data_IF_215475430705
#
_entry.id   IF_215475430705
#
_cell.length_a   1.000
_cell.length_b   1.000
_cell.length_c   1.000
_cell.angle_alpha   90.00
_cell.angle_beta   90.00
_cell.angle_gamma   90.00
#
_symmetry.space_group_name_H-M   'P 1'
#
loop_
_entity.id
_entity.type
_entity.pdbx_description
1 polymer ?
#
# COMPACT_ATOMS: atom_id res chain seq x y z
N UNK A 1 -10.97 -11.07 -13.85
CA UNK A 1 -9.41 -10.32 -13.71
C UNK A 1 -9.64 -9.56 -12.20
N UNK A 2 -8.27 -9.29 -11.45
CA UNK A 2 -8.19 -9.27 -10.33
C UNK A 2 -6.80 -8.48 -10.21
N UNK A 3 -6.93 -7.66 -9.77
CA UNK A 3 -5.36 -6.85 -9.48
C UNK A 3 -4.84 -6.57 -8.15
N UNK A 4 -4.55 -7.08 -7.34
CA UNK A 4 -4.11 -6.59 -6.07
C UNK A 4 -2.76 -5.55 -5.83
N UNK A 5 -3.33 -4.50 -5.56
CA UNK A 5 -2.21 -3.44 -5.71
C UNK A 5 -1.36 -2.83 -4.33
N UNK A 6 -1.57 -3.92 -3.41
CA UNK A 6 -0.63 -3.58 -2.25
C UNK A 6 -0.22 -5.17 -1.49
N UNK A 7 0.98 -5.70 -2.11
CA UNK A 7 1.78 -6.36 -1.32
C UNK A 7 3.28 -6.13 -1.13
N UNK A 8 3.69 -6.93 -0.66
CA UNK A 8 5.21 -7.20 -0.11
C UNK A 8 6.10 -8.25 -0.08
N UNK A 9 7.11 -8.24 -0.61
CA UNK A 9 8.50 -9.07 -1.12
C UNK A 9 9.57 -9.08 -0.59
N UNK A 10 10.09 -9.51 -0.11
CA UNK A 10 11.63 -9.79 0.05
C UNK A 10 12.61 -10.67 -0.97
N UNK A 11 13.73 -10.47 -1.04
CA UNK A 11 14.82 -11.21 -1.51
C UNK A 11 14.80 -12.77 -0.20
N UNK A 12 15.04 -13.60 -1.58
CA UNK A 12 14.65 -14.70 -0.73
C UNK A 12 15.86 -15.22 0.51
N UNK A 13 17.11 -14.93 -0.14
CA UNK A 13 17.81 -14.64 1.49
C UNK A 13 17.63 -13.67 2.62
N UNK A 14 16.65 -12.74 2.63
CA UNK A 14 16.76 -12.07 3.54
C UNK A 14 14.82 -12.58 4.30
N UNK A 15 14.02 -13.11 3.27
CA UNK A 15 12.87 -12.83 3.67
C UNK A 15 11.97 -13.70 5.01
N UNK A 16 12.94 -14.47 5.46
CA UNK A 16 12.84 -15.36 6.67
C UNK A 16 12.82 -14.37 8.17
N UNK A 17 14.19 -14.07 8.03
CA UNK A 17 14.50 -12.48 8.96
C UNK A 17 14.01 -11.23 8.94
N UNK A 18 13.67 -10.94 7.65
CA UNK A 18 12.60 -9.63 7.84
C UNK A 18 11.19 -9.89 8.55
N UNK A 19 10.92 -10.88 7.56
CA UNK A 19 9.33 -11.61 8.41
C UNK A 19 9.21 -11.67 9.85
N UNK A 20 10.43 -12.17 10.56
CA UNK A 20 10.83 -12.75 12.26
C UNK A 20 10.34 -11.23 12.40
N UNK A 21 11.64 -10.78 12.20
CA UNK A 21 11.63 -8.88 12.80
C UNK A 21 10.20 -8.37 12.94
N UNK A 22 9.99 -8.45 11.66
CA UNK A 22 8.22 -7.42 11.74
C UNK A 22 7.82 -8.17 12.86
N UNK A 23 7.28 -9.24 12.20
CA UNK A 23 6.36 -10.14 13.51
C UNK A 23 6.69 -9.71 14.99
N UNK A 24 8.06 -9.57 15.33
CA UNK A 24 8.46 -9.34 16.33
C UNK A 24 7.84 -8.21 16.92
N UNK A 25 8.15 -7.05 15.91
CA UNK A 25 7.74 -5.51 16.39
C UNK A 25 6.26 -5.38 16.52
N UNK A 26 5.30 -5.83 15.21
CA UNK A 26 4.24 -5.42 15.56
C UNK A 26 3.27 -7.26 15.85
N UNK A 27 3.60 -7.54 16.52
CA UNK A 27 2.71 -8.94 16.86
C UNK A 27 1.98 -9.50 15.99
N UNK A 28 1.82 -9.36 14.51
CA UNK A 28 0.81 -9.67 13.45
C UNK A 28 1.19 -10.75 12.79
N UNK A 29 0.48 -12.08 12.38
CA UNK A 29 0.93 -12.92 11.88
C UNK A 29 0.88 -12.85 10.34
N UNK A 30 1.52 -13.52 9.83
CA UNK A 30 2.42 -13.53 8.29
C UNK A 30 1.70 -14.81 7.90
N UNK A 31 1.24 -14.46 6.75
CA UNK A 31 0.68 -15.56 5.70
C UNK A 31 1.17 -16.37 4.30
N UNK A 32 2.24 -15.66 4.07
CA UNK A 32 3.65 -16.02 2.97
C UNK A 32 4.80 -16.16 3.12
N UNK A 33 5.81 -17.12 3.15
CA UNK A 33 7.04 -16.54 3.09
C UNK A 33 7.84 -15.72 3.03
N UNK A 34 6.97 -14.06 2.50
CA UNK A 34 7.57 -12.90 1.99
C UNK A 34 8.42 -13.03 0.54
N UNK A 35 8.22 -13.78 -0.25
CA UNK A 35 9.22 -14.54 -1.56
C UNK A 35 8.18 -14.24 -2.30
N UNK A 36 8.62 -13.73 -3.45
CA UNK A 36 8.13 -13.50 -4.65
C UNK A 36 7.54 -14.78 -5.23
N UNK A 37 8.10 -16.02 -5.02
CA UNK A 37 7.67 -16.86 -5.29
C UNK A 37 6.06 -18.03 -4.64
N UNK A 38 6.41 -17.18 -2.99
CA UNK A 38 5.31 -17.36 -2.15
C UNK A 38 4.19 -16.70 -2.55
N UNK A 39 4.11 -14.99 -3.19
CA UNK A 39 3.58 -14.08 -3.72
C UNK A 39 2.58 -15.35 -4.04
N UNK A 40 3.28 -15.59 -5.35
CA UNK A 40 3.07 -16.11 -7.17
C UNK A 40 1.76 -17.31 -6.47
N UNK A 41 2.51 -17.90 -5.58
CA UNK A 41 1.23 -19.31 -5.49
C UNK A 41 0.18 -18.58 -4.38
N UNK A 42 0.37 -17.48 -3.78
CA UNK A 42 -0.83 -16.93 -2.72
C UNK A 42 -2.22 -16.04 -3.72
N UNK A 43 -0.93 -16.02 -4.88
CA UNK A 43 -2.24 -15.32 -6.39
C UNK A 43 -3.03 -16.14 -6.75
N UNK A 44 -2.16 -17.65 -7.54
CA UNK A 44 -2.89 -18.95 -7.93
C UNK A 44 -4.01 -19.03 -7.01
N UNK A 45 -3.85 -19.35 -5.82
CA UNK A 45 -4.74 -19.84 -4.87
C UNK A 45 -6.04 -18.87 -4.38
N UNK A 46 -5.80 -17.37 -4.81
CA UNK A 46 -6.62 -16.46 -4.91
C UNK A 46 -7.45 -16.01 -6.54
N UNK A 47 -6.89 -16.51 -7.12
CA UNK A 47 -6.95 -15.91 -8.53
C UNK A 47 -6.94 -15.12 -8.73
N UNK A 48 -5.54 -13.90 -8.37
CA UNK A 48 -5.26 -12.95 -8.56
C UNK A 48 -4.44 -13.05 -9.58
N UNK A 49 -4.48 -11.79 -10.70
CA UNK A 49 -3.96 -12.30 -11.90
C UNK A 49 -2.65 -11.49 -12.06
N UNK A 50 -2.31 -10.01 -11.01
CA UNK A 50 -1.74 -9.21 -11.26
C UNK A 50 -1.21 -8.45 -9.34
N UNK A 51 -0.24 -8.69 -9.20
CA UNK A 51 0.16 -8.21 -7.36
C UNK A 51 0.91 -6.79 -7.58
N UNK A 52 0.48 -5.72 -7.64
CA UNK A 52 1.64 -4.51 -6.93
C UNK A 52 2.50 -4.73 -6.06
N UNK A 53 3.67 -5.12 -5.96
CA UNK A 53 5.14 -5.22 -4.64
C UNK A 53 5.18 -3.97 -4.70
N UNK A 54 5.43 -3.54 -3.56
CA UNK A 54 5.40 -2.30 -2.59
C UNK A 54 6.78 -2.25 -2.03
N UNK A 55 8.14 -1.85 -2.29
CA UNK A 55 9.36 -2.12 -1.79
C UNK A 55 9.21 -0.52 -0.43
N UNK A 56 9.37 -1.37 0.87
CA UNK A 56 9.87 0.13 2.18
C UNK A 56 11.21 0.01 1.87
N UNK A 57 11.74 0.81 1.89
CA UNK A 57 13.10 1.53 1.99
C UNK A 57 13.37 2.29 3.37
N UNK A 58 13.96 1.47 4.15
CA UNK A 58 13.87 2.23 5.48
C UNK A 58 15.61 2.43 5.69
N UNK A 59 16.52 2.03 4.63
CA UNK A 59 17.79 2.67 4.66
C UNK A 59 18.11 3.83 3.90
N UNK A 60 18.49 4.83 3.92
CA UNK A 60 18.90 5.73 2.48
C UNK A 60 19.58 5.65 1.44
N UNK A 61 20.65 4.47 2.51
CA UNK A 61 21.92 4.22 1.30
C UNK A 61 21.42 2.90 0.41
N UNK A 62 20.32 2.48 0.21
CA UNK A 62 19.81 1.01 -0.40
C UNK A 62 19.04 1.59 -0.81
N UNK A 63 18.55 2.55 -1.23
CA UNK A 63 17.70 3.07 -2.29
C UNK A 63 17.77 2.61 -3.58
N UNK A 64 18.74 2.52 -4.46
CA UNK A 64 19.67 2.42 -5.43
C UNK A 64 19.30 1.01 -5.84
N UNK A 65 20.40 0.32 -4.57
CA UNK A 65 20.21 -1.05 -4.92
C UNK A 65 19.01 -1.50 -4.91
N UNK A 66 17.73 -1.47 -4.01
CA UNK A 66 16.44 -1.73 -3.49
C UNK A 66 16.02 -1.69 -5.20
N UNK A 67 15.76 -0.50 -5.91
CA UNK A 67 15.14 0.19 -6.74
C UNK A 67 15.56 -0.78 -8.42
N UNK A 68 16.64 -1.28 -8.36
CA UNK A 68 17.56 -2.27 -8.97
C UNK A 68 16.93 -3.42 -8.90
N UNK A 69 16.79 -4.25 -8.03
CA UNK A 69 15.75 -5.53 -7.70
C UNK A 69 14.29 -5.16 -8.03
N UNK A 70 13.87 -4.08 -7.73
CA UNK A 70 12.50 -3.59 -8.28
C UNK A 70 12.31 -3.56 -9.99
N UNK A 71 13.11 -2.90 -10.38
CA UNK A 71 13.48 -3.29 -12.18
C UNK A 71 13.55 -4.31 -12.77
N UNK A 72 14.73 -5.33 -12.23
CA UNK A 72 15.21 -6.47 -12.26
C UNK A 72 13.64 -7.57 -12.69
N UNK A 73 13.05 -7.59 -11.39
CA UNK A 73 11.90 -8.40 -11.39
C UNK A 73 10.21 -7.88 -11.65
N UNK A 74 10.25 -6.44 -12.45
CA UNK A 74 9.27 -6.08 -12.79
C UNK A 74 8.76 -6.84 -14.37
N UNK A 75 7.20 -6.84 -13.98
CA UNK A 75 6.16 -7.98 -14.98
C UNK A 75 6.55 -9.00 -15.09
N UNK A 76 7.73 -10.08 -14.15
CA UNK A 76 7.55 -11.82 -14.10
C UNK A 76 6.58 -11.83 -13.14
N UNK A 77 5.69 -12.70 -14.16
CA UNK A 77 4.74 -13.49 -13.51
C UNK A 77 4.11 -13.01 -12.69
N UNK A 78 3.10 -12.02 -13.65
CA UNK A 78 1.99 -11.08 -13.02
C UNK A 78 2.39 -9.74 -11.72
N UNK A 79 3.93 -9.96 -11.49
CA UNK A 79 4.37 -9.29 -10.71
C UNK A 79 4.67 -7.91 -10.92
N UNK A 80 4.23 -6.24 -10.30
CA UNK A 80 4.37 -5.24 -10.89
C UNK A 80 5.11 -4.82 -10.31
N UNK A 81 6.31 -4.43 -9.97
CA UNK A 81 6.94 -4.09 -9.18
C UNK A 81 6.91 -2.22 -9.18
N UNK A 82 6.79 -1.63 -7.72
CA UNK A 82 7.19 -0.23 -7.73
C UNK A 82 8.54 -0.02 -7.61
N UNK A 83 8.96 1.14 -7.60
CA UNK A 83 10.12 1.41 -6.35
C UNK A 83 9.66 1.85 -4.93
N UNK A 84 11.02 2.66 -4.16
CA UNK A 84 10.67 3.53 -3.32
C UNK A 84 12.20 4.17 -3.09
N UNK A 85 11.69 5.30 -2.33
CA UNK A 85 12.29 6.15 -2.21
C UNK A 85 12.75 6.83 -1.00
N UNK A 86 13.83 7.03 0.03
CA UNK A 86 14.06 7.60 1.61
C UNK A 86 13.86 9.00 1.48
N UNK A 87 13.01 9.85 2.43
CA UNK A 87 13.63 11.05 2.66
C UNK A 87 15.18 11.84 2.73
N UNK A 88 15.51 10.99 3.09
CA UNK A 88 17.19 11.47 3.27
C UNK A 88 18.20 10.27 2.26
N UNK A 89 17.35 9.79 0.94
CA UNK A 89 18.58 9.14 -0.18
C UNK A 89 18.89 10.89 -0.87
N UNK A 90 20.37 10.27 -0.81
CA UNK A 90 21.03 10.92 -1.99
C UNK A 90 20.45 11.07 -3.67
N UNK A 91 20.35 12.13 -4.31
CA UNK A 91 19.86 12.28 -5.37
C UNK A 91 18.33 11.67 -6.20
N UNK A 92 17.70 12.31 -4.85
CA UNK A 92 16.35 11.65 -5.12
C UNK A 92 15.64 11.72 -6.42
N UNK A 93 15.84 13.55 -7.15
CA UNK A 93 14.99 13.36 -7.89
C UNK A 93 15.45 12.73 -9.70
N UNK A 94 16.80 12.76 -9.44
CA UNK A 94 17.85 11.62 -10.42
C UNK A 94 17.44 10.07 -9.84
N UNK A 95 16.86 9.76 -9.22
CA UNK A 95 16.73 8.35 -8.67
C UNK A 95 15.42 7.70 -9.61
N UNK A 96 14.51 8.86 -8.89
CA UNK A 96 13.12 8.74 -9.69
C UNK A 96 12.78 9.06 -10.90
N UNK A 97 13.76 9.52 -12.00
CA UNK A 97 13.89 9.78 -13.01
C UNK A 97 14.43 8.32 -13.75
N UNK A 98 15.25 7.94 -13.04
CA UNK A 98 15.77 6.84 -13.37
C UNK A 98 14.83 5.24 -13.41
N UNK A 99 14.23 5.23 -11.88
CA UNK A 99 13.38 4.02 -12.14
C UNK A 99 12.38 4.65 -13.06
N UNK A 100 11.68 5.68 -12.97
CA UNK A 100 10.50 6.33 -14.23
C UNK A 100 11.01 5.65 -16.17
N UNK A 101 12.64 5.80 -16.02
CA UNK A 101 12.95 5.38 -17.61
C UNK A 101 13.35 4.08 -17.34
N UNK A 102 13.40 3.22 -16.62
CA UNK A 102 13.43 1.84 -16.48
C UNK A 102 11.63 0.94 -16.47
N UNK A 103 10.80 2.34 -16.71
CA UNK A 103 9.79 1.45 -16.46
C UNK A 103 8.93 0.89 -14.91
N UNK A 104 9.57 1.74 -14.20
CA UNK A 104 8.84 1.49 -12.84
C UNK A 104 7.67 2.65 -13.29
N UNK A 105 6.44 2.22 -12.58
CA UNK A 105 5.10 3.56 -12.65
C UNK A 105 4.68 3.98 -11.34
N UNK A 106 5.63 3.55 -10.26
CA UNK A 106 4.91 4.23 -9.01
C UNK A 106 6.17 3.67 -7.55
N UNK A 107 6.17 4.80 -6.77
CA UNK A 107 6.83 4.42 -5.86
C UNK A 107 6.18 3.96 -4.28
N UNK A 108 6.76 3.57 -3.36
CA UNK A 108 5.91 3.26 -1.80
C UNK A 108 6.36 4.24 -0.99
N UNK A 109 5.53 4.99 -0.38
CA UNK A 109 6.17 5.55 0.98
C UNK A 109 5.83 5.33 2.63
N UNK A 110 6.94 5.07 3.18
CA UNK A 110 6.18 4.45 4.61
C UNK A 110 7.26 5.66 5.59
N UNK A 111 5.52 6.26 6.19
CA UNK A 111 6.01 7.60 6.88
C UNK A 111 7.11 6.99 8.42
N UNK A 112 6.61 6.12 8.66
CA UNK A 112 6.88 5.74 10.05
C UNK A 112 7.92 4.76 9.89
N UNK A 113 8.21 3.75 9.22
CA UNK A 113 9.71 3.26 8.73
C UNK A 113 10.55 4.22 8.76
N UNK A 114 10.38 5.26 7.81
CA UNK A 114 11.32 6.16 7.63
C UNK A 114 11.49 7.11 8.50
N UNK A 115 11.05 7.28 9.68
CA UNK A 115 10.57 7.99 10.99
C UNK A 115 10.65 9.84 10.28
N UNK A 116 9.96 9.97 9.54
CA UNK A 116 9.38 11.47 8.89
C UNK A 116 7.83 11.53 8.67
N UNK A 117 7.54 12.49 9.22
CA UNK A 117 6.09 13.14 8.85
C UNK A 117 6.11 13.25 7.24
N UNK A 118 4.83 12.88 6.52
CA UNK A 118 4.42 13.01 5.35
C UNK A 118 4.48 14.54 5.06
N UNK A 119 3.80 15.74 5.91
CA UNK A 119 4.19 16.99 5.47
C UNK A 119 5.53 17.76 5.75
N UNK A 120 6.74 16.64 6.16
CA UNK A 120 8.25 17.47 5.82
C UNK A 120 8.36 17.79 4.97
N UNK A 121 9.19 18.66 4.43
CA UNK A 121 9.66 19.44 3.36
C UNK A 121 10.51 18.29 2.27
N UNK A 122 11.15 17.48 3.25
CA UNK A 122 11.68 16.56 2.11
C UNK A 122 10.84 15.59 1.37
N UNK A 123 9.51 14.97 2.13
CA UNK A 123 8.69 14.13 1.20
C UNK A 123 7.64 15.12 0.37
N UNK A 124 7.64 16.25 0.57
CA UNK A 124 6.38 17.54 -0.37
C UNK A 124 7.60 17.17 -1.71
N UNK A 125 8.95 17.64 -1.26
CA UNK A 125 10.05 17.77 -2.77
C UNK A 125 9.73 16.22 -3.58
N UNK A 126 9.38 15.26 -2.69
CA UNK A 126 9.41 13.59 -3.48
C UNK A 126 8.27 13.56 -3.75
N UNK A 127 6.93 14.21 -3.30
CA UNK A 127 5.31 14.64 -3.65
C UNK A 127 5.42 15.18 -5.18
N UNK A 128 6.39 16.23 -5.28
CA UNK A 128 6.27 17.01 -6.35
C UNK A 128 7.01 16.41 -7.48
N UNK A 129 8.27 16.33 -7.02
CA UNK A 129 8.73 15.69 -8.30
C UNK A 129 8.38 13.90 -8.57
N UNK A 130 7.53 13.17 -7.96
CA UNK A 130 6.51 12.42 -8.46
C UNK A 130 5.66 12.78 -9.50
N UNK A 131 4.88 13.90 -9.08
CA UNK A 131 3.86 14.43 -9.67
C UNK A 131 4.64 14.84 -11.12
N UNK A 132 5.70 15.48 -11.07
CA UNK A 132 6.19 16.13 -12.68
C UNK A 132 6.62 14.56 -13.29
N UNK A 133 6.61 13.80 -13.21
CA UNK A 133 7.65 12.60 -13.34
C UNK A 133 6.09 11.56 -14.08
N UNK A 134 4.73 11.81 -13.21
CA UNK A 134 3.88 10.96 -13.67
C UNK A 134 3.79 9.56 -12.89
N UNK A 135 4.53 9.54 -11.80
CA UNK A 135 4.91 9.18 -10.69
C UNK A 135 3.65 8.46 -9.47
N UNK A 136 3.16 7.23 -9.70
CA UNK A 136 1.92 7.05 -9.03
C UNK A 136 2.92 6.76 -7.43
N UNK A 137 2.14 7.18 -6.46
CA UNK A 137 2.54 7.67 -4.64
C UNK A 137 1.87 6.25 -4.26
N UNK A 138 1.84 5.33 -3.83
CA UNK A 138 1.47 4.44 -2.88
C UNK A 138 1.94 4.73 -1.43
N UNK A 139 1.15 5.11 -0.73
CA UNK A 139 1.60 5.77 0.74
C UNK A 139 0.90 4.93 1.99
N UNK A 140 1.83 4.08 3.23
CA UNK A 140 1.29 3.67 4.31
C UNK A 140 0.71 4.89 4.93
N UNK A 141 -0.59 4.95 4.95
CA UNK A 141 -1.55 5.60 6.20
C UNK A 141 -2.16 5.66 7.19
N UNK A 142 -1.72 6.53 8.36
CA UNK A 142 -2.53 6.21 9.77
C UNK A 142 -1.23 5.64 10.57
N UNK A 143 -2.13 4.30 11.17
CA UNK A 143 -1.26 3.95 12.44
C UNK A 143 -0.62 2.66 11.33
N UNK A 144 0.29 2.08 12.92
CA UNK A 144 1.45 0.97 12.42
C UNK A 144 1.60 0.27 13.42
N UNK A 145 1.07 -1.41 13.75
CA UNK A 145 1.33 -1.81 15.01
C UNK A 145 2.70 -2.18 15.23
N UNK A 146 3.63 -1.90 14.48
CA UNK A 146 5.15 -1.59 14.68
C UNK A 146 5.87 -0.64 15.23
N UNK A 147 4.64 0.59 15.63
CA UNK A 147 5.23 1.65 15.94
C UNK A 147 3.90 2.31 16.61
N UNK A 148 3.78 1.29 17.83
CA UNK A 148 2.44 2.28 18.43
C UNK A 148 2.59 3.29 19.16
N UNK A 149 1.59 4.00 18.86
CA UNK A 149 1.24 5.69 19.52
C UNK A 149 2.42 6.76 19.04
N UNK A 150 2.86 6.27 17.68
CA UNK A 150 2.77 7.52 16.29
C UNK A 150 2.74 7.72 15.61
N UNK A 151 2.76 9.06 15.28
CA UNK A 151 1.70 9.77 14.16
C UNK A 151 2.62 10.45 13.17
N UNK A 152 2.58 9.89 11.98
CA UNK A 152 3.56 10.40 10.85
C UNK A 152 2.80 10.48 9.47
N UNK A 153 1.91 10.26 9.42
CA UNK A 153 0.91 10.15 8.30
C UNK A 153 -0.63 9.93 8.39
N UNK A 154 -1.09 11.03 9.63
CA UNK A 154 -3.01 10.83 9.53
C UNK A 154 -3.46 11.94 8.34
N UNK A 155 -4.88 11.78 8.52
CA UNK A 155 -5.40 11.92 7.20
C UNK A 155 -5.50 13.53 6.90
N UNK A 156 -5.10 14.42 7.85
CA UNK A 156 -4.96 16.04 8.20
C UNK A 156 -3.53 16.02 7.69
N UNK A 157 -2.26 15.39 8.09
CA UNK A 157 -0.70 15.28 7.34
C UNK A 157 -1.47 15.33 5.87
N UNK A 158 -1.72 14.22 5.36
CA UNK A 158 -1.53 14.48 3.94
C UNK A 158 -2.68 15.23 3.51
N UNK A 159 -3.51 15.68 3.86
CA UNK A 159 -4.17 17.28 3.29
C UNK A 159 -2.87 18.44 3.33
N UNK A 160 -2.38 18.42 4.58
CA UNK A 160 -1.63 19.85 4.77
C UNK A 160 -0.59 19.53 3.28
N UNK A 161 0.04 17.61 3.30
CA UNK A 161 0.95 17.81 2.25
C UNK A 161 0.37 18.02 1.10
N UNK A 162 -0.98 17.39 0.74
CA UNK A 162 -1.34 18.19 -1.33
C UNK A 162 -2.02 19.43 -0.91
N UNK A 163 -1.79 20.23 -0.14
CA UNK A 163 -2.50 21.46 0.05
C UNK A 163 -1.07 22.30 -0.56
N UNK A 164 -0.22 21.70 -0.05
CA UNK A 164 1.63 22.38 -0.21
C UNK A 164 2.02 21.60 -1.71
N UNK A 165 1.83 20.94 -2.56
CA UNK A 165 2.30 20.30 -3.71
C UNK A 165 1.52 20.43 -4.75
N UNK A 166 2.06 20.30 -6.17
CA UNK A 166 1.10 19.87 -7.21
C UNK A 166 0.55 18.78 -7.28
N UNK A 167 -0.16 18.64 -8.59
CA UNK A 167 -1.03 17.80 -8.71
C UNK A 167 0.01 16.50 -8.60
N UNK A 168 -0.18 14.99 -7.69
CA UNK A 168 0.40 13.68 -7.66
C UNK A 168 -1.09 12.65 -7.58
N UNK A 169 -0.70 11.44 -8.57
CA UNK A 169 -1.57 10.46 -8.05
C UNK A 169 -1.07 9.81 -6.86
N UNK A 170 -1.79 10.01 -6.04
CA UNK A 170 -1.93 9.47 -4.44
C UNK A 170 -2.96 8.26 -4.71
N UNK A 171 -2.34 7.50 -3.73
CA UNK A 171 -2.97 6.21 -3.20
C UNK A 171 -2.38 6.11 -1.71
N UNK A 172 -3.46 6.76 -0.53
CA UNK A 172 -3.41 6.64 0.69
C UNK A 172 -3.96 5.14 1.14
N UNK A 173 -2.50 4.37 1.76
CA UNK A 173 -3.55 2.97 1.71
C UNK A 173 -4.31 2.70 2.98
N UNK A 174 -4.99 1.43 2.97
CA UNK A 174 -5.52 1.23 4.45
C UNK A 174 -7.00 2.00 4.62
N UNK A 175 -7.61 1.80 3.71
CA UNK A 175 -8.75 2.39 3.58
C UNK A 175 -8.75 4.00 3.69
N UNK A 176 -7.73 4.70 3.04
CA UNK A 176 -7.20 5.76 3.34
C UNK A 176 -6.35 6.53 4.87
N UNK A 177 -6.52 5.73 5.87
CA UNK A 177 -5.66 5.87 6.76
C UNK A 177 -5.94 4.43 7.84
N UNK A 178 -4.93 3.84 8.60
CA UNK A 178 -5.18 2.46 9.47
C UNK A 178 -5.42 3.55 10.64
N UNK A 179 -6.32 2.71 11.36
CA UNK A 179 -6.96 3.05 12.41
C UNK A 179 -7.31 4.47 12.80
N UNK A 180 -7.79 5.55 11.82
CA UNK A 180 -7.86 7.12 11.82
C UNK A 180 -8.95 7.10 11.19
N UNK A 181 -9.50 6.10 10.51
CA UNK A 181 -10.96 6.54 9.65
C UNK A 181 -12.01 7.39 9.75
N UNK A 182 -12.56 7.47 10.61
CA UNK A 182 -12.88 8.41 11.12
C UNK A 182 -12.77 10.25 10.63
N UNK A 183 -11.60 10.16 10.54
CA UNK A 183 -10.86 12.20 10.32
C UNK A 183 -10.91 11.55 8.67
N UNK A 184 -10.61 10.07 7.54
CA UNK A 184 -10.72 10.19 6.33
C UNK A 184 -11.48 10.91 5.46
N UNK A 185 -12.67 11.10 5.66
CA UNK A 185 -13.51 11.73 5.03
C UNK A 185 -13.48 13.22 5.20
N UNK A 186 -13.50 13.50 6.05
CA UNK A 186 -12.99 14.96 6.58
C UNK A 186 -12.10 15.80 6.12
N UNK A 187 -10.93 14.69 5.88
CA UNK A 187 -9.58 15.71 5.25
C UNK A 187 -9.37 15.23 3.48
N UNK A 188 -9.82 13.81 3.48
CA UNK A 188 -9.25 13.29 2.12
C UNK A 188 -10.61 13.50 0.94
N UNK A 189 -11.86 13.90 1.47
CA UNK A 189 -13.00 13.42 -0.03
C UNK A 189 -12.69 13.97 -0.87
N UNK A 190 -12.63 15.45 -1.02
CA UNK A 190 -12.36 16.66 -1.59
C UNK A 190 -10.78 16.28 -2.36
N UNK A 191 -10.19 15.52 -2.18
CA UNK A 191 -8.97 15.27 -2.98
C UNK A 191 -9.43 14.33 -3.98
N UNK A 192 -7.82 14.16 -4.79
CA UNK A 192 -7.56 13.65 -5.57
C UNK A 192 -7.36 11.58 -5.30
N UNK A 193 -7.14 11.93 -3.80
CA UNK A 193 -6.31 10.96 -3.97
C UNK A 193 -7.34 9.54 -3.94
N UNK A 194 -6.84 8.58 -4.04
CA UNK A 194 -7.48 7.21 -3.85
C UNK A 194 -7.02 6.12 -2.78
N UNK A 195 -7.81 5.32 -2.53
CA UNK A 195 -7.66 4.60 -1.19
C UNK A 195 -7.55 3.01 -1.74
N UNK A 196 -6.83 2.40 -1.02
CA UNK A 196 -7.11 0.86 -1.27
C UNK A 196 -7.51 -0.26 -0.17
N UNK A 197 -7.54 -1.39 -0.10
CA UNK A 197 -8.49 -1.98 0.89
C UNK A 197 -7.34 -3.02 1.67
N UNK A 198 -6.11 -2.54 1.51
CA UNK A 198 -5.61 -3.37 2.32
C UNK A 198 -5.57 -3.50 3.90
N UNK A 199 -5.40 -4.59 4.98
CA UNK A 199 -5.59 -4.35 5.90
C UNK A 199 -6.45 -3.40 6.41
N UNK A 200 -7.41 -3.75 6.24
CA UNK A 200 -8.86 -2.23 6.30
C UNK A 200 -9.91 -3.00 7.05
N UNK A 201 -10.21 -4.57 6.38
CA UNK A 201 -11.71 -4.79 6.71
C UNK A 201 -11.82 -6.24 8.13
N UNK A 202 -12.53 -6.43 8.63
CA UNK A 202 -12.73 -7.55 9.88
C UNK A 202 -12.02 -7.68 10.65
N UNK A 203 -10.72 -7.97 11.06
CA UNK A 203 -10.11 -8.51 12.44
C UNK A 203 -8.31 -9.02 11.69
N UNK A 204 -7.25 -8.21 12.47
CA UNK A 204 -5.75 -8.55 12.57
C UNK A 204 -5.92 -9.76 12.82
N UNK A 205 -4.66 -11.03 12.33
CA UNK A 205 -4.32 -11.89 13.02
C UNK A 205 -3.25 -12.01 13.83
N UNK A 206 -3.01 -12.49 15.25
CA UNK A 206 -1.72 -11.86 16.00
C UNK A 206 -1.13 -13.19 15.99
N UNK A 207 0.37 -12.84 16.30
CA UNK A 207 1.28 -14.70 16.35
C UNK A 207 1.46 -14.70 17.67
N UNK A 208 0.63 -14.26 19.04
CA UNK A 208 0.43 -14.69 20.01
C UNK A 208 -0.77 -14.29 20.54
N UNK A 209 -1.41 -15.32 21.45
CA UNK A 209 -3.01 -15.50 22.06
C UNK A 209 -3.04 -14.17 23.12
N UNK A 210 -3.79 -13.19 22.98
CA UNK A 210 -4.18 -12.12 23.79
C UNK A 210 -2.94 -10.91 24.23
N UNK A 211 -2.09 -10.82 22.77
CA UNK A 211 -1.12 -9.79 23.25
C UNK A 211 -1.85 -8.45 22.72
N UNK A 212 -2.97 -8.76 21.74
CA UNK A 212 -4.15 -7.61 21.75
C UNK A 212 -5.11 -7.95 22.44
N UNK A 213 -6.24 -7.24 23.11
CA UNK A 213 -7.59 -7.57 22.96
C UNK A 213 -8.15 -7.15 21.86
N UNK A 214 -9.35 -7.98 21.74
CA UNK A 214 -10.36 -8.01 20.48
C UNK A 214 -11.02 -7.33 20.29
N UNK A 215 -10.95 -5.83 20.61
CA UNK A 215 -11.21 -4.47 20.77
C UNK A 215 -9.58 -3.86 19.61
N UNK A 216 -8.48 -3.76 19.90
CA UNK A 216 -7.44 -3.61 19.20
C UNK A 216 -7.29 -4.50 17.83
N UNK A 217 -7.44 -5.50 17.77
CA UNK A 217 -7.61 -6.86 16.94
C UNK A 217 -8.81 -6.10 15.83
N UNK A 218 -9.59 -5.11 16.22
CA UNK A 218 -10.83 -4.79 15.32
C UNK A 218 -10.23 -4.24 14.52
N UNK A 219 -10.79 -4.30 12.91
CA UNK A 219 -10.67 -3.56 11.69
C UNK A 219 -12.24 -2.61 11.15
N UNK A 220 -12.27 -2.52 10.57
CA UNK A 220 -13.26 -1.09 9.90
C UNK A 220 -14.94 -2.91 9.39
N UNK A 221 -15.77 -2.37 10.43
CA UNK A 221 -17.15 -2.83 10.37
C UNK A 221 -17.20 -3.21 8.40
N UNK A 222 -18.24 -3.82 8.03
CA UNK A 222 -18.45 -4.13 6.58
C UNK A 222 -19.34 -2.83 6.26
N UNK A 223 -20.27 -2.46 7.74
CA UNK A 223 -21.23 -1.28 6.89
C UNK A 223 -20.22 -0.03 7.29
N UNK A 224 -19.15 0.03 7.85
CA UNK A 224 -18.06 1.19 7.80
C UNK A 224 -17.24 0.99 6.67
N UNK A 225 -16.89 -0.06 6.21
CA UNK A 225 -15.90 0.21 4.61
C UNK A 225 -17.28 0.39 3.64
N UNK A 226 -18.10 -0.03 3.24
CA UNK A 226 -19.38 0.34 2.59
C UNK A 226 -19.42 2.18 2.41
N UNK A 227 -19.36 2.37 3.61
CA UNK A 227 -20.14 4.02 3.87
C UNK A 227 -18.65 4.81 3.19
N UNK A 228 -17.01 4.37 3.15
CA UNK A 228 -16.22 4.78 3.15
C UNK A 228 -15.91 4.82 1.39
N UNK A 229 -16.34 3.37 0.82
CA UNK A 229 -16.42 3.32 -0.81
C UNK A 229 -17.50 4.43 -1.43
N UNK A 230 -18.48 4.19 -0.67
CA UNK A 230 -19.94 5.34 -1.30
C UNK A 230 -19.46 6.82 -0.92
N UNK A 231 -18.49 7.47 -0.19
CA UNK A 231 -17.99 8.82 0.47
C UNK A 231 -16.71 8.64 -1.10
N UNK A 232 -16.31 7.85 -1.23
CA UNK A 232 -15.13 7.98 -2.00
C UNK A 232 -15.61 7.95 -3.41
N UNK A 233 -16.50 7.24 -3.79
CA UNK A 233 -17.12 6.87 -5.34
C UNK A 233 -16.08 5.48 -5.60
N UNK A 234 -16.69 4.81 -6.51
CA UNK A 234 -16.13 3.56 -6.93
C UNK A 234 -15.16 3.67 -8.07
N UNK A 235 -14.61 4.26 -8.50
CA UNK A 235 -13.50 4.85 -8.99
C UNK A 235 -12.30 5.18 -8.49
N UNK A 236 -12.58 5.62 -7.30
CA UNK A 236 -11.23 5.86 -6.33
C UNK A 236 -11.09 4.91 -5.17
N UNK A 237 -11.49 3.77 -5.37
CA UNK A 237 -11.17 2.58 -4.35
C UNK A 237 -10.50 1.25 -4.99
N UNK A 238 -9.35 0.83 -4.85
CA UNK A 238 -8.55 -0.18 -5.19
C UNK A 238 -8.24 -2.01 -4.62
N UNK A 239 -8.40 -2.79 -5.23
CA UNK A 239 -8.40 -3.82 -4.13
C UNK A 239 -6.81 -3.97 -3.30
N UNK A 240 -6.55 -4.26 -2.93
CA UNK A 240 -5.34 -4.58 -1.67
C UNK A 240 -5.18 -5.60 -0.40
N UNK A 241 -4.57 -6.50 -0.98
CA UNK A 241 -4.78 -7.14 0.56
C UNK A 241 -3.91 -7.47 1.95
N UNK A 242 -2.48 -6.38 1.40
CA UNK A 242 -1.42 -6.59 2.12
C UNK A 242 -0.86 -7.84 2.44
N UNK A 243 -0.95 -8.51 1.78
CA UNK A 243 0.34 -10.17 1.74
C UNK A 243 1.76 -9.05 2.23
N UNK A 244 2.45 -10.31 2.91
CA UNK A 244 1.96 -10.99 3.40
C UNK A 244 1.55 -11.18 5.01
N UNK A 245 0.96 -9.61 5.66
CA UNK A 245 0.20 -9.52 6.84
C UNK A 245 -1.16 -10.41 6.63
N UNK A 246 -1.85 -10.20 5.67
CA UNK A 246 -3.23 -10.88 5.18
C UNK A 246 -2.82 -11.87 4.28
N UNK A 247 -3.98 -12.74 3.71
CA UNK A 247 -3.80 -13.30 2.60
C UNK A 247 -5.04 -13.03 1.62
N UNK A 248 -4.64 -12.60 0.32
CA UNK A 248 -5.16 -12.82 -0.91
C UNK A 248 -6.56 -13.06 -0.87
N UNK A 249 -6.55 -14.31 -0.62
CA UNK A 249 -7.94 -14.95 -0.93
C UNK A 249 -8.78 -14.70 0.27
N UNK A 250 -8.60 -14.35 1.48
CA UNK A 250 -9.54 -13.77 2.73
C UNK A 250 -10.07 -12.55 1.78
N UNK A 251 -8.84 -11.47 2.37
CA UNK A 251 -8.90 -10.27 1.48
C UNK A 251 -9.82 -10.32 0.26
N UNK A 252 -9.86 -10.78 -0.87
CA UNK A 252 -10.81 -10.94 -2.05
C UNK A 252 -12.85 -11.32 -1.37
N UNK A 253 -12.33 -12.86 -0.61
CA UNK A 253 -13.70 -13.20 -0.52
C UNK A 253 -14.16 -12.36 0.93
N UNK A 254 -13.90 -11.79 1.82
CA UNK A 254 -14.24 -10.53 2.30
C UNK A 254 -15.14 -9.04 1.27
N UNK A 255 -13.96 -8.78 0.30
CA UNK A 255 -14.67 -7.57 -0.75
C UNK A 255 -16.22 -8.57 -1.52
N UNK A 256 -15.91 -9.85 -2.01
CA UNK A 256 -16.72 -10.36 -2.56
C UNK A 256 -17.95 -10.97 -1.83
N UNK A 257 -18.04 -10.62 -0.08
CA UNK A 257 -19.27 -10.73 0.45
C UNK A 257 -19.43 -9.67 1.17
N UNK A 258 -18.80 -8.25 0.39
CA UNK A 258 -20.02 -6.95 0.82
C UNK A 258 -21.14 -6.54 0.06
N UNK A 259 -21.95 -6.22 0.68
CA UNK A 259 -23.04 -5.74 -0.06
C UNK A 259 -22.89 -4.21 -0.89
N UNK A 260 -22.00 -4.85 -1.97
CA UNK A 260 -21.59 -3.84 -2.72
C UNK A 260 -22.17 -3.88 -4.06
N UNK A 261 -22.90 -3.23 -5.11
CA UNK A 261 -23.12 -3.76 -6.46
C UNK A 261 -22.14 -4.20 -7.30
N UNK A 262 -22.17 -4.84 -8.65
CA UNK A 262 -21.47 -5.39 -9.08
C UNK A 262 -20.52 -4.63 -10.25
N UNK A 263 -20.84 -3.52 -10.71
CA UNK A 263 -19.72 -3.05 -11.01
C UNK A 263 -18.93 -1.95 -10.61
N UNK A 264 -19.40 -1.55 -8.64
CA UNK A 264 -18.35 -1.48 -7.61
C UNK A 264 -17.41 -2.17 -7.67
N UNK A 265 -17.59 -3.52 -7.25
CA UNK A 265 -16.43 -4.26 -7.11
C UNK A 265 -15.77 -4.81 -8.95
N UNK A 266 -16.50 -4.57 -9.50
CA UNK A 266 -15.55 -4.89 -10.68
C UNK A 266 -14.53 -3.52 -10.54
N UNK A 267 -15.10 -2.37 -10.28
CA UNK A 267 -13.74 -1.26 -9.97
C UNK A 267 -12.57 -1.30 -8.95
N UNK A 268 -13.15 -1.65 -7.82
CA UNK A 268 -12.56 -2.45 -6.81
C UNK A 268 -11.30 -2.90 -7.23
N UNK A 269 -11.81 -4.14 -7.47
CA UNK A 269 -11.02 -5.46 -8.19
C UNK A 269 -9.70 -5.59 -9.21
N UNK A 270 -10.29 -4.56 -10.60
CA UNK A 270 -9.53 -4.38 -11.67
C UNK A 270 -9.68 -2.80 -12.21
N UNK A 271 -10.63 -2.54 -12.40
CA UNK A 271 -10.93 -1.41 -13.22
C UNK A 271 -10.33 -0.25 -12.85
N UNK A 272 -9.95 0.48 -11.81
CA UNK A 272 -9.17 1.11 -11.74
C UNK A 272 -7.68 0.98 -11.32
N UNK A 273 -7.12 -0.40 -10.98
CA UNK A 273 -5.70 -0.56 -11.16
C UNK A 273 -5.48 -0.42 -12.88
N UNK A 274 -6.07 -1.36 -13.78
CA UNK A 274 -6.18 -1.38 -15.00
C UNK A 274 -5.90 -0.30 -15.99
N UNK A 275 -6.93 1.23 -15.49
CA UNK A 275 -6.61 2.60 -15.52
C UNK A 275 -5.17 2.73 -15.24
N UNK A 276 -4.95 2.75 -14.13
CA UNK A 276 -3.55 3.07 -13.47
C UNK A 276 -2.78 3.16 -14.28
N UNK A 277 -2.26 1.66 -13.88
CA UNK A 277 -1.23 0.77 -14.69
C UNK A 277 -1.66 0.65 -16.22
N UNK A 278 -2.04 0.97 -17.04
CA UNK A 278 -2.44 0.90 -18.39
C UNK A 278 -2.40 -0.73 -18.94
N UNK A 279 -3.36 -1.75 -18.13
CA UNK A 279 -3.45 -3.11 -18.24
C UNK A 279 -4.53 -2.65 -18.95
N UNK A 280 -4.62 -4.30 -20.07
CA UNK A 280 -4.98 -4.33 -20.96
C UNK A 280 -6.74 -4.56 -19.96
N UNK A 281 -7.71 -4.27 -20.45
CA UNK A 281 -8.78 -4.98 -19.28
C UNK A 281 -9.36 -6.21 -20.36
N UNK A 282 -8.84 -7.17 -20.22
CA UNK A 282 -9.18 -8.59 -20.81
C UNK A 282 -10.29 -9.85 -19.93
#
# INVERSE_FOLDING_TARGET
>A
MIVDFHCHTFPEKIAAYALHHMQAMSHNAVFTDGTANGLKQSMADANVTHSVVLPVITNPDKTAHINDLSIACNGIGGLIYFGGIHPDSAGIRNELIRIRNAGIQGIKLHPLQQATNINDSRYLHILEYCGDLGLIVVLHAGADPGFPGEERCTPKMIRNALDLVGPVQMIAAHMGSLMCWDSVPEYLYDTRTMIDTSFALGAMAQTEEHFYTEAELQLLTEERFCELVKIFGKERVLFGSDSPWNRQIYARKQIEALDLDADTKAHIFYKNACRLLRLADT
#
